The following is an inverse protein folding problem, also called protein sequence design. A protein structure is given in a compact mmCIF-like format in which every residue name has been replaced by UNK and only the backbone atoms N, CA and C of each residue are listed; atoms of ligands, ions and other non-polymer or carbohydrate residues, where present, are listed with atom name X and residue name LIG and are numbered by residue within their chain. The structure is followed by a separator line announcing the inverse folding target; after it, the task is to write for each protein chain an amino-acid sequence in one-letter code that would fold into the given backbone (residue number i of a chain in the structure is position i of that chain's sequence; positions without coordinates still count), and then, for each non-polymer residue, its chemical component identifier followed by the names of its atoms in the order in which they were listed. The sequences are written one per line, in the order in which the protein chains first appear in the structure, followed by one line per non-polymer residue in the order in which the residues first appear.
data_IF_720993605277
#
_entry.id   IF_720993605277
#
_cell.length_a   1.000
_cell.length_b   1.000
_cell.length_c   1.000
_cell.angle_alpha   90.00
_cell.angle_beta   90.00
_cell.angle_gamma   90.00
#
_symmetry.space_group_name_H-M   'P 1'
#
loop_
_entity.id
_entity.type
_entity.pdbx_description
1 polymer ?
#
# COMPACT_ATOMS: atom_id res chain seq x y z
N UNK A 1 -12.04 9.15 -7.75
CA UNK A 1 -12.60 7.81 -6.79
C UNK A 1 -12.76 8.57 -5.57
N UNK A 2 -13.30 8.37 -3.99
CA UNK A 2 -13.10 9.15 -2.73
C UNK A 2 -11.30 8.40 -2.38
N UNK A 3 -11.39 9.36 -1.56
CA UNK A 3 -9.63 8.69 -0.47
C UNK A 3 -10.11 7.94 0.11
N UNK A 4 -11.46 7.61 0.84
CA UNK A 4 -12.31 6.58 1.81
C UNK A 4 -11.42 5.57 0.68
N UNK A 5 -12.21 5.33 -0.15
CA UNK A 5 -12.68 3.56 -0.75
C UNK A 5 -11.13 3.08 -1.48
N UNK A 6 -10.25 4.51 -2.11
CA UNK A 6 -8.90 4.14 -2.18
C UNK A 6 -8.29 3.70 -0.64
N UNK A 7 -7.92 3.88 0.15
CA UNK A 7 -7.29 3.72 1.67
C UNK A 7 -8.17 2.19 1.96
N UNK A 8 -9.63 1.86 1.75
CA UNK A 8 -10.33 1.06 2.06
C UNK A 8 -9.98 -0.59 0.81
N UNK A 9 -9.02 0.16 0.10
CA UNK A 9 -8.52 -0.91 -1.45
C UNK A 9 -6.91 -1.34 -0.44
N UNK A 10 -6.16 -0.19 -0.12
CA UNK A 10 -4.41 -1.04 0.01
C UNK A 10 -4.99 -1.57 1.59
N UNK A 11 -6.41 -1.26 2.43
CA UNK A 11 -6.34 -2.34 3.44
C UNK A 11 -6.82 -3.35 2.95
N UNK A 12 -7.35 -3.85 1.96
CA UNK A 12 -8.21 -5.06 2.08
C UNK A 12 -6.82 -5.69 1.23
N UNK A 13 -6.26 -4.78 0.16
CA UNK A 13 -4.81 -5.40 -0.20
C UNK A 13 -3.91 -6.22 0.54
N UNK A 14 -3.69 -5.39 1.96
CA UNK A 14 -2.75 -5.53 2.74
C UNK A 14 -2.66 -6.75 3.36
N UNK A 15 -4.28 -6.52 3.87
CA UNK A 15 -4.79 -8.30 4.34
C UNK A 15 -4.64 -9.51 3.77
N UNK A 16 -5.04 -9.25 2.40
CA UNK A 16 -4.85 -10.65 1.45
C UNK A 16 -2.92 -10.77 1.25
N UNK A 17 -2.67 -9.75 1.10
CA UNK A 17 -1.40 -10.32 0.95
C UNK A 17 -0.83 -11.25 2.44
N UNK A 18 -1.20 -10.29 3.68
CA UNK A 18 -0.92 -11.04 4.93
C UNK A 18 -1.25 -12.60 5.05
N UNK A 19 -2.38 -12.61 4.82
CA UNK A 19 -3.61 -13.93 4.81
C UNK A 19 -2.45 -14.93 3.82
N UNK A 20 -2.01 -14.59 3.22
CA UNK A 20 -0.62 -15.74 3.02
C UNK A 20 0.63 -16.14 3.15
N UNK A 21 1.20 -14.69 3.98
CA UNK A 21 2.32 -14.70 5.05
C UNK A 21 2.89 -16.37 5.65
N UNK A 22 2.06 -17.19 6.23
CA UNK A 22 2.02 -18.65 6.41
C UNK A 22 2.56 -19.58 5.00
N UNK A 23 1.98 -19.29 3.91
CA UNK A 23 2.91 -19.96 2.55
C UNK A 23 3.95 -19.52 2.12
N UNK A 24 3.77 -17.96 2.45
CA UNK A 24 5.12 -17.52 1.75
C UNK A 24 6.22 -17.79 2.89
N UNK A 25 6.15 -17.77 4.03
CA UNK A 25 7.04 -18.62 5.49
C UNK A 25 7.93 -19.75 4.90
N UNK A 26 7.17 -20.81 3.83
CA UNK A 26 7.72 -21.68 3.47
C UNK A 26 8.96 -21.83 2.10
N UNK A 27 8.77 -20.55 1.28
CA UNK A 27 9.50 -20.27 0.08
C UNK A 27 10.85 -20.06 0.24
N UNK A 28 12.00 -19.96 -0.73
CA UNK A 28 13.45 -19.91 -0.15
C UNK A 28 13.26 -18.40 0.47
N UNK A 29 14.70 -18.67 1.25
CA UNK A 29 15.10 -17.43 2.07
C UNK A 29 15.10 -16.35 1.43
N UNK A 30 15.71 -15.90 0.39
CA UNK A 30 16.45 -15.20 -0.37
C UNK A 30 14.67 -13.95 -0.58
N UNK A 31 13.84 -15.33 -1.95
CA UNK A 31 12.24 -14.48 -1.77
C UNK A 31 11.74 -13.90 -0.47
N UNK A 32 11.42 -14.74 0.60
CA UNK A 32 11.48 -14.15 1.68
C UNK A 32 11.98 -12.63 2.14
N UNK A 33 12.68 -12.41 1.86
CA UNK A 33 13.61 -11.32 2.40
C UNK A 33 13.34 -10.54 1.46
N UNK A 34 13.02 -10.55 0.11
CA UNK A 34 12.85 -9.49 -0.97
C UNK A 34 11.53 -9.13 -0.42
N UNK A 35 10.38 -10.25 -0.40
CA UNK A 35 9.16 -10.03 -0.03
C UNK A 35 8.81 -8.84 1.50
N UNK A 36 9.21 -9.29 2.08
CA UNK A 36 9.85 -8.52 3.89
C UNK A 36 10.32 -7.23 3.49
N UNK A 37 11.04 -6.94 2.70
CA UNK A 37 11.70 -5.74 2.27
C UNK A 37 11.07 -4.88 1.64
N UNK A 38 10.35 -5.09 0.35
CA UNK A 38 9.20 -4.62 -0.15
C UNK A 38 7.96 -4.26 0.64
N UNK A 39 7.48 -5.10 1.51
CA UNK A 39 6.27 -4.81 2.63
C UNK A 39 6.89 -3.91 3.31
N UNK A 40 8.04 -3.66 4.25
CA UNK A 40 8.52 -2.91 4.90
C UNK A 40 8.57 -1.47 4.38
N UNK A 41 8.79 -1.49 2.64
CA UNK A 41 8.90 -0.11 2.05
C UNK A 41 7.52 0.53 1.85
N UNK A 42 6.77 -0.45 1.49
CA UNK A 42 5.12 -0.27 1.42
C UNK A 42 4.87 0.50 3.08
N UNK A 43 5.08 -0.26 4.07
CA UNK A 43 4.69 0.07 5.26
C UNK A 43 5.97 1.69 5.27
N UNK A 44 6.77 1.84 5.12
CA UNK A 44 6.93 3.08 5.31
C UNK A 44 6.92 4.30 4.42
N UNK A 45 6.48 4.02 2.88
CA UNK A 45 5.89 4.62 2.25
C UNK A 45 4.27 5.35 2.77
N UNK A 46 3.19 4.26 3.22
CA UNK A 46 1.86 4.23 3.81
C UNK A 46 2.12 5.28 4.94
N UNK A 47 3.42 5.44 6.21
CA UNK A 47 3.38 6.13 6.90
C UNK A 47 3.94 7.58 6.48
N UNK A 48 4.59 7.63 5.25
CA UNK A 48 4.92 9.04 4.98
C UNK A 48 3.62 10.12 4.09
N UNK A 49 2.90 8.94 3.65
CA UNK A 49 1.51 9.44 2.73
C UNK A 49 0.61 9.98 4.14
N UNK A 50 0.78 9.29 4.98
CA UNK A 50 -0.22 9.58 6.54
C UNK A 50 0.15 10.96 6.77
N UNK A 51 1.89 11.22 7.07
CA UNK A 51 2.27 12.44 7.43
C UNK A 51 1.82 13.27 6.76
N UNK A 52 2.47 13.42 5.32
CA UNK A 52 1.91 14.46 4.31
C UNK A 52 0.39 14.92 4.82
N UNK A 53 -0.70 13.95 4.26
CA UNK A 53 -1.90 14.24 4.26
C UNK A 53 -2.38 15.06 5.28
N UNK A 54 -1.71 14.73 6.83
CA UNK A 54 -1.96 15.14 8.09
C UNK A 54 -1.17 16.84 8.04
N UNK A 55 0.19 17.06 7.52
CA UNK A 55 0.32 18.49 6.94
C UNK A 55 -0.42 19.04 6.39
N UNK A 56 -1.19 18.28 5.32
CA UNK A 56 -2.28 19.54 4.24
C UNK A 56 -3.77 19.52 4.98
N UNK A 57 -3.46 19.18 6.14
CA UNK A 57 -5.34 19.06 6.59
C UNK A 57 -4.92 20.84 7.63
N UNK A 58 -3.40 20.98 8.05
CA UNK A 58 -3.04 22.15 8.39
C UNK A 58 -2.81 23.42 7.88
N UNK A 59 -2.69 22.90 6.00
CA UNK A 59 -2.39 23.91 5.31
C UNK A 59 -2.76 23.05 3.63
N UNK A 60 -4.09 23.09 3.15
CA UNK A 60 -4.73 22.86 2.26
C UNK A 60 -3.53 23.25 1.20
N UNK A 61 -3.33 23.80 0.78
CA UNK A 61 -2.83 25.11 -0.37
C UNK A 61 -1.30 24.50 -0.78
N UNK A 62 -0.83 24.02 0.25
CA UNK A 62 0.72 23.19 0.24
C UNK A 62 0.75 22.10 -1.29
N UNK A 63 1.47 22.88 -2.49
CA UNK A 63 1.53 22.30 -3.43
C UNK A 63 2.76 21.17 -3.12
N UNK A 64 3.54 21.49 -2.46
CA UNK A 64 4.73 20.79 -2.56
C UNK A 64 4.64 19.32 -1.70
N UNK A 65 3.58 19.56 -0.64
CA UNK A 65 3.36 18.63 0.62
C UNK A 65 2.11 17.51 -0.34
N UNK A 66 1.32 18.44 -1.20
CA UNK A 66 0.43 17.45 -2.00
C UNK A 66 1.20 16.34 -2.93
N UNK A 67 2.06 17.09 -3.88
CA UNK A 67 3.29 16.60 -4.82
C UNK A 67 3.82 15.32 -4.22
N UNK A 68 4.27 15.87 -2.63
CA UNK A 68 4.88 14.40 -1.80
C UNK A 68 4.15 13.29 -1.53
N UNK A 69 2.95 13.32 -1.09
CA UNK A 69 1.70 12.72 -0.62
C UNK A 69 1.52 11.82 -2.19
N UNK A 70 1.00 12.54 -3.36
CA UNK A 70 0.58 11.96 -4.97
C UNK A 70 1.94 10.89 -4.59
N UNK A 71 3.15 11.38 -4.59
CA UNK A 71 3.50 10.22 -5.21
C UNK A 71 4.18 9.60 -4.40
N UNK A 72 4.11 9.64 -3.31
CA UNK A 72 4.28 8.15 -2.02
C UNK A 72 3.25 7.36 -2.34
N UNK A 73 1.78 7.86 -2.27
CA UNK A 73 0.54 7.25 -2.97
C UNK A 73 0.86 6.18 -3.97
N UNK A 74 1.61 6.87 -4.90
CA UNK A 74 2.09 6.08 -6.81
C UNK A 74 3.36 4.89 -6.12
N UNK A 75 4.10 5.43 -5.90
CA UNK A 75 4.89 4.15 -5.28
C UNK A 75 4.43 3.07 -4.84
N UNK A 76 3.13 2.90 -3.97
CA UNK A 76 2.42 1.83 -3.54
C UNK A 76 2.01 0.57 -4.34
N UNK A 77 2.02 1.16 -5.67
CA UNK A 77 1.73 -0.17 -6.59
C UNK A 77 2.55 -0.84 -6.80
N UNK A 78 4.07 0.09 -7.41
CA UNK A 78 5.18 -0.75 -8.00
C UNK A 78 5.93 -1.35 -7.00
N UNK A 79 5.76 -1.55 -5.44
CA UNK A 79 6.23 -2.09 -4.49
C UNK A 79 5.28 -3.34 -5.04
N UNK A 80 3.97 -3.04 -4.85
CA UNK A 80 3.28 -4.37 -4.79
C UNK A 80 3.41 -5.18 -5.89
N UNK A 81 3.37 -5.18 -7.22
CA UNK A 81 4.29 -5.34 -8.63
C UNK A 81 5.02 -6.05 -7.82
N UNK A 82 6.39 -5.73 -7.55
CA UNK A 82 7.65 -6.12 -7.01
C UNK A 82 7.55 -7.57 -5.86
N UNK A 83 6.49 -7.29 -5.28
CA UNK A 83 6.06 -8.68 -3.95
C UNK A 83 5.68 -9.38 -5.00
N UNK A 84 4.53 -9.24 -6.27
CA UNK A 84 3.69 -9.75 -6.94
C UNK A 84 4.63 -10.82 -8.13
N UNK A 85 5.98 -10.22 -8.61
CA UNK A 85 6.68 -10.62 -9.13
C UNK A 85 7.57 -11.71 -8.65
N UNK A 86 8.03 -11.32 -7.38
CA UNK A 86 9.03 -12.45 -6.30
C UNK A 86 8.30 -13.72 -6.06
N UNK A 87 6.89 -13.52 -6.12
CA UNK A 87 6.00 -14.33 -5.73
C UNK A 87 5.58 -14.99 -7.34
N UNK A 88 5.85 -15.24 -8.23
CA UNK A 88 5.02 -15.30 -9.42
C UNK A 88 4.39 -16.78 -9.55
N UNK A 89 5.42 -17.66 -9.16
CA UNK A 89 5.56 -19.48 -9.14
C UNK A 89 4.85 -19.78 -8.16
N UNK A 90 5.03 -19.19 -7.04
CA UNK A 90 4.33 -19.45 -5.44
C UNK A 90 2.69 -19.23 -5.38
N UNK A 91 2.35 -18.46 -6.35
CA UNK A 91 1.02 -17.45 -6.30
C UNK A 91 0.43 -18.93 -7.35
N UNK A 92 -0.77 -18.99 -7.24
CA UNK A 92 -2.09 -19.88 -7.90
C UNK A 92 -2.26 -18.62 -8.85
N UNK A 93 -2.94 -18.55 -9.91
CA UNK A 93 -3.46 -17.91 -10.73
C UNK A 93 -4.86 -16.79 -10.51
N UNK A 94 -5.31 -17.34 -9.75
CA UNK A 94 -6.39 -17.08 -9.01
C UNK A 94 -6.41 -15.66 -8.09
N UNK A 95 -5.07 -15.88 -7.15
CA UNK A 95 -4.13 -15.15 -6.17
C UNK A 95 -3.75 -13.98 -6.90
N UNK A 96 -3.29 -14.25 -8.03
CA UNK A 96 -2.43 -13.23 -8.93
C UNK A 96 -3.48 -12.64 -9.54
N UNK A 97 -4.42 -12.55 -10.55
CA UNK A 97 -5.46 -12.16 -10.45
C UNK A 97 -6.30 -11.23 -10.18
N UNK A 98 -6.56 -11.73 -8.52
CA UNK A 98 -7.16 -11.15 -6.94
C UNK A 98 -6.43 -9.97 -6.56
N UNK A 99 -4.79 -10.26 -6.67
CA UNK A 99 -4.33 -8.71 -6.55
C UNK A 99 -4.07 -7.55 -7.56
N UNK A 100 -3.94 -8.22 -9.04
CA UNK A 100 -3.58 -7.57 -9.88
C UNK A 100 -5.28 -6.39 -10.14
N UNK A 101 -6.17 -7.41 -10.12
CA UNK A 101 -7.62 -6.55 -9.96
C UNK A 101 -7.38 -5.47 -8.91
N UNK A 102 -6.94 -5.51 -7.62
CA UNK A 102 -7.11 -4.41 -6.38
C UNK A 102 -6.02 -3.36 -7.22
N UNK A 103 -4.94 -3.94 -8.14
CA UNK A 103 -4.04 -2.66 -8.52
C UNK A 103 -4.71 -1.82 -9.47
N UNK A 104 -5.46 -2.72 -10.01
CA UNK A 104 -6.54 -1.55 -11.46
C UNK A 104 -6.80 -0.86 -10.85
N UNK A 105 -7.34 -0.87 -9.55
CA UNK A 105 -8.61 -0.03 -8.69
C UNK A 105 -7.38 1.14 -7.82
N UNK A 106 -6.20 0.80 -7.95
CA UNK A 106 -5.73 2.19 -7.25
C UNK A 106 -4.66 2.88 -8.23
N UNK A 107 -4.98 2.67 -9.73
CA UNK A 107 -4.63 3.21 -10.89
C UNK A 107 -5.54 4.02 -12.11
N UNK A 108 -5.01 5.74 -12.49
CA UNK A 108 -4.44 6.44 -11.59
C UNK A 108 -5.39 7.04 -10.47
N UNK A 109 -4.70 7.50 -9.34
CA UNK A 109 -5.60 7.88 -8.16
C UNK A 109 -5.21 9.38 -8.32
N UNK A 110 -5.97 10.37 -8.38
CA UNK A 110 -6.16 11.72 -8.63
C UNK A 110 -5.88 11.99 -7.20
N UNK A 111 -4.95 12.00 -6.32
CA UNK A 111 -5.24 12.91 -4.86
C UNK A 111 -5.61 14.53 -5.02
N UNK A 112 -5.44 15.11 -5.63
CA UNK A 112 -5.88 16.48 -5.59
C UNK A 112 -7.06 16.67 -6.28
N UNK A 113 -7.41 16.00 -7.19
CA UNK A 113 -9.01 15.69 -7.17
C UNK A 113 -9.97 15.39 -6.02
N UNK A 114 -9.05 14.15 -5.50
CA UNK A 114 -9.61 13.75 -4.62
C UNK A 114 -10.18 14.56 -3.14
N UNK A 115 -9.14 15.28 -2.83
CA UNK A 115 -9.08 16.24 -1.82
C UNK A 115 -10.02 17.60 -2.09
N UNK A 116 -10.29 18.10 -3.68
CA UNK A 116 -11.23 19.35 -4.03
C UNK A 116 -12.40 18.63 -3.78
N UNK A 117 -12.88 17.42 -4.33
CA UNK A 117 -14.19 17.49 -4.20
C UNK A 117 -14.28 16.70 -3.01
N UNK A 118 -13.65 16.44 -1.59
CA UNK A 118 -14.15 15.54 -0.76
C UNK A 118 -13.78 15.47 0.24
N UNK A 119 -12.58 16.83 0.53
CA UNK A 119 -11.97 16.58 2.10
C UNK A 119 -11.21 15.72 2.51
N UNK A 120 -10.30 15.22 1.97
CA UNK A 120 -9.65 13.89 2.03
C UNK A 120 -8.68 13.66 3.34
N UNK A 121 -8.25 14.64 4.48
CA UNK A 121 -7.60 14.41 5.49
C UNK A 121 -7.96 13.83 6.44
N UNK A 122 -9.15 14.03 7.01
CA UNK A 122 -9.61 13.20 8.29
C UNK A 122 -9.25 11.43 8.27
N UNK A 123 -9.31 11.09 6.79
CA UNK A 123 -9.22 9.52 6.48
C UNK A 123 -7.75 9.02 6.54
N UNK A 124 -6.95 9.84 6.57
CA UNK A 124 -5.02 9.39 7.09
C UNK A 124 -4.69 8.67 7.75
N UNK A 125 -5.77 8.88 9.24
CA UNK A 125 -5.62 7.59 10.22
C UNK A 125 -6.11 6.19 9.28
N UNK A 126 -6.68 6.02 8.43
CA UNK A 126 -6.96 5.02 7.91
C UNK A 126 -5.52 4.15 7.08
N UNK A 127 -4.32 5.07 6.82
CA UNK A 127 -3.46 4.45 6.02
C UNK A 127 -2.54 3.65 6.99
N UNK A 128 -2.73 3.88 8.40
CA UNK A 128 -1.95 3.40 9.36
C UNK A 128 -2.57 1.94 9.70
N UNK A 129 -3.82 1.70 9.53
CA UNK A 129 -4.47 0.29 9.17
C UNK A 129 -3.76 -0.53 8.17
N UNK A 130 -3.50 0.12 6.84
CA UNK A 130 -2.86 -0.76 5.74
C UNK A 130 -1.47 -0.63 6.02
N UNK A 131 -0.94 -0.08 6.65
CA UNK A 131 0.71 -0.10 7.20
C UNK A 131 0.80 -0.81 8.16
N UNK A 132 -0.23 -1.07 8.98
CA UNK A 132 -0.10 -2.32 9.86
C UNK A 132 0.29 -3.78 9.44
N UNK A 133 -0.88 -3.83 8.44
CA UNK A 133 -0.43 -5.10 7.56
C UNK A 133 0.59 -5.24 7.30
N UNK A 134 0.88 -4.35 6.08
CA UNK A 134 2.25 -4.56 5.45
C UNK A 134 3.65 -4.38 6.94
N UNK A 135 3.66 -4.05 7.79
CA UNK A 135 4.85 -4.58 8.85
C UNK A 135 4.28 -5.60 9.43
N UNK A 136 3.07 -6.14 9.76
CA UNK A 136 2.94 -7.93 10.34
C UNK A 136 3.66 -8.75 9.60
N UNK A 137 3.14 -8.42 7.86
CA UNK A 137 3.89 -9.39 6.71
C UNK A 137 5.61 -9.29 6.93
N UNK A 138 6.22 -8.36 6.91
CA UNK A 138 7.89 -7.95 6.51
C UNK A 138 8.13 -8.95 8.02
N UNK A 139 7.49 -8.80 9.43
CA UNK A 139 8.00 -9.57 10.47
C UNK A 139 7.41 -11.01 10.63
N UNK A 140 6.93 -11.15 10.11
CA UNK A 140 6.26 -12.80 9.66
C UNK A 140 6.94 -13.34 8.97
N UNK A 141 7.80 -12.63 7.68
CA UNK A 141 8.61 -13.25 6.85
C UNK A 141 9.59 -13.27 7.36
N UNK A 142 10.49 -12.19 8.41
CA UNK A 142 11.66 -13.16 9.01
C UNK A 142 12.07 -13.55 9.67
N UNK A 143 11.17 -13.32 11.11
CA UNK A 143 10.95 -14.46 11.85
C UNK A 143 11.80 -15.86 11.72
#
# INVERSE_FOLDING_TARGET
MRFADYTQHLISLGQTIYQWAGQLAEIDRTRREKVALYAEEIAATLARAAAALAALEAAPDDRSTLLSATRELGRISGYVETIMSALQHHLDGRKRAGVKRRLDYLEPFELEAAIAEHGAFKQARRLTAAEGYFRALADALRA
#
